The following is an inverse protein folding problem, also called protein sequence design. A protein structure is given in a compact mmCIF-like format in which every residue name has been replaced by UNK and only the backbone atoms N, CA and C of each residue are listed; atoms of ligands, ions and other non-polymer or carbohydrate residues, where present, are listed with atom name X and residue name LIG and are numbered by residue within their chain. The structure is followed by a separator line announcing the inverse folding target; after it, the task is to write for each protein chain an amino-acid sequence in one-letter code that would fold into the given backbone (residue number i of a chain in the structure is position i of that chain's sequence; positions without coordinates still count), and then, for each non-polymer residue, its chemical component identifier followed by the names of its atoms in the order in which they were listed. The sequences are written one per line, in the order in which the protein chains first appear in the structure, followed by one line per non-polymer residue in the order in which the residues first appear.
data_IF_220402007534
#
_entry.id   IF_220402007534
#
_cell.length_a   1.000
_cell.length_b   1.000
_cell.length_c   1.000
_cell.angle_alpha   90.00
_cell.angle_beta   90.00
_cell.angle_gamma   90.00
#
_symmetry.space_group_name_H-M   'P 1'
#
loop_
_entity.id
_entity.type
_entity.pdbx_description
1 polymer ?
#
# COMPACT_ATOMS: atom_id res chain seq x y z
N UNK A 1 8.63 -24.28 -5.21
CA UNK A 1 9.38 -22.79 -5.85
C UNK A 1 9.95 -22.07 -4.37
N UNK A 2 10.28 -21.32 -4.31
CA UNK A 2 11.14 -20.12 -2.81
C UNK A 2 10.17 -19.43 -3.16
N UNK A 3 9.75 -19.06 -1.53
CA UNK A 3 8.89 -17.77 -1.81
C UNK A 3 9.29 -16.76 -1.90
N UNK A 4 8.14 -15.58 -2.47
CA UNK A 4 8.90 -14.38 -2.62
C UNK A 4 8.67 -13.54 -1.83
N UNK A 5 9.99 -12.84 -1.13
CA UNK A 5 10.10 -12.17 0.31
C UNK A 5 9.57 -10.98 -0.26
N UNK A 6 8.74 -10.24 0.97
CA UNK A 6 8.36 -8.95 0.84
C UNK A 6 8.39 -8.63 1.91
N UNK A 7 8.87 -6.97 2.17
CA UNK A 7 8.66 -6.27 2.80
C UNK A 7 7.34 -5.41 2.54
N UNK A 8 7.10 -4.71 3.77
CA UNK A 8 6.08 -3.50 3.70
C UNK A 8 6.68 -2.21 4.73
N UNK A 9 6.62 -1.17 3.87
CA UNK A 9 7.29 -0.14 3.87
C UNK A 9 5.93 1.23 4.57
N UNK A 10 5.52 0.99 5.94
CA UNK A 10 3.79 1.85 6.01
C UNK A 10 2.75 0.81 6.40
N UNK A 11 3.09 0.82 7.70
CA UNK A 11 2.19 -0.31 8.43
C UNK A 11 0.61 0.18 8.82
N UNK A 12 0.29 1.57 7.83
CA UNK A 12 -1.10 1.96 7.76
C UNK A 12 -1.79 1.16 7.30
N UNK A 13 -3.26 1.59 7.20
CA UNK A 13 -4.78 0.94 6.06
C UNK A 13 -3.95 0.03 5.33
N UNK A 14 -3.53 0.22 4.50
CA UNK A 14 -3.27 -0.13 2.89
C UNK A 14 -2.24 -1.28 3.32
N UNK A 15 -1.17 -1.04 4.08
CA UNK A 15 -0.05 -1.84 4.20
C UNK A 15 -0.83 -3.10 5.62
N UNK A 16 -1.24 -2.88 6.38
CA UNK A 16 -2.11 -3.74 7.37
C UNK A 16 -2.87 -5.14 6.60
N UNK A 17 -3.70 -4.23 5.56
CA UNK A 17 -4.81 -5.60 4.70
C UNK A 17 -4.18 -6.36 3.63
N UNK A 18 -3.21 -5.46 3.69
CA UNK A 18 -2.13 -6.05 2.55
C UNK A 18 -1.59 -7.55 3.47
N UNK A 19 -0.71 -7.01 4.08
CA UNK A 19 -0.53 -8.09 5.47
C UNK A 19 -1.55 -9.09 5.37
N UNK A 20 -2.96 -8.88 5.98
CA UNK A 20 -4.09 -9.79 6.34
C UNK A 20 -3.77 -10.91 5.06
N UNK A 21 -3.83 -9.93 3.94
CA UNK A 21 -4.07 -10.96 2.76
C UNK A 21 -2.61 -12.27 2.38
N UNK A 22 -1.83 -11.32 2.11
CA UNK A 22 -0.44 -12.11 2.12
C UNK A 22 -0.18 -13.32 3.36
N UNK A 23 -0.18 -12.74 4.48
CA UNK A 23 0.19 -14.17 5.52
C UNK A 23 -0.56 -15.13 5.63
N UNK A 24 0.61 -16.28 5.33
CA UNK A 24 -0.01 -17.29 4.74
C UNK A 24 -0.34 -17.83 3.40
N UNK A 25 -0.51 -17.25 2.88
CA UNK A 25 -0.96 -17.62 1.31
C UNK A 25 0.38 -17.97 0.87
N UNK A 26 0.26 -18.79 -0.60
CA UNK A 26 1.06 -18.98 -1.24
C UNK A 26 2.35 -18.57 -1.84
N UNK A 27 3.40 -18.87 -2.34
CA UNK A 27 4.27 -17.74 -2.69
C UNK A 27 4.67 -16.25 -2.63
N UNK A 28 4.09 -16.23 -1.15
CA UNK A 28 4.84 -14.82 -0.56
C UNK A 28 5.14 -15.30 1.13
N UNK A 29 6.32 -14.40 1.59
CA UNK A 29 6.67 -14.80 2.84
C UNK A 29 7.15 -12.95 3.33
N UNK A 30 6.21 -12.33 3.89
CA UNK A 30 6.25 -11.24 4.74
C UNK A 30 7.74 -11.13 5.85
N UNK A 31 8.88 -10.91 5.30
CA UNK A 31 10.12 -10.85 6.14
C UNK A 31 10.25 -9.56 6.76
N UNK A 32 9.65 -8.29 6.73
CA UNK A 32 10.33 -7.37 7.27
C UNK A 32 8.92 -6.31 7.29
N UNK A 33 8.75 -5.79 8.06
CA UNK A 33 7.74 -4.15 8.12
C UNK A 33 8.21 -2.95 8.70
N UNK A 34 8.41 -2.25 7.83
CA UNK A 34 8.89 -0.48 8.50
C UNK A 34 7.99 0.18 8.34
N UNK A 35 8.31 0.93 10.18
CA UNK A 35 7.00 2.33 10.24
C UNK A 35 7.56 2.40 11.89
N UNK A 36 7.20 3.58 11.61
CA UNK A 36 7.01 4.54 12.71
C UNK A 36 6.81 4.66 13.88
N UNK A 37 5.75 3.81 13.83
CA UNK A 37 4.58 3.62 14.79
C UNK A 37 5.34 2.32 16.17
N UNK A 38 4.93 2.52 17.09
CA UNK A 38 5.48 1.17 18.13
C UNK A 38 5.05 -0.39 17.85
N UNK A 39 5.36 -1.10 17.99
CA UNK A 39 5.42 -2.99 17.22
C UNK A 39 3.51 -3.21 18.50
N UNK A 40 3.80 -2.36 19.41
CA UNK A 40 2.76 -2.44 20.23
C UNK A 40 0.88 -2.17 19.83
N UNK A 41 1.59 -0.50 19.15
CA UNK A 41 0.16 -0.11 18.76
C UNK A 41 -0.27 -0.70 16.90
N UNK A 42 0.78 -1.05 16.71
CA UNK A 42 0.70 -1.77 14.89
C UNK A 42 0.27 -3.02 15.34
N UNK A 43 0.73 -3.63 16.34
CA UNK A 43 -0.25 -4.98 16.78
C UNK A 43 -1.83 -4.79 16.82
N UNK A 44 -2.31 -3.47 18.01
CA UNK A 44 -3.54 -3.27 18.32
C UNK A 44 -4.20 -3.35 16.70
N UNK A 45 -3.91 -2.36 16.09
CA UNK A 45 -4.29 -1.71 14.55
C UNK A 45 -4.54 -3.18 13.95
N UNK A 46 -3.63 -4.16 13.82
CA UNK A 46 -3.60 -5.11 13.02
C UNK A 46 -4.48 -6.06 13.25
N UNK A 47 -5.41 -6.08 14.88
CA UNK A 47 -6.03 -7.35 15.53
C UNK A 47 -7.49 -6.38 14.79
N UNK A 48 -7.63 -5.33 14.60
CA UNK A 48 -8.97 -4.60 14.67
C UNK A 48 -8.90 -3.72 13.76
N UNK A 49 -9.79 -3.63 12.84
CA UNK A 49 -10.44 -2.62 11.84
C UNK A 49 -11.56 -2.08 11.61
N UNK A 50 -11.64 -0.83 11.97
CA UNK A 50 -13.47 -0.36 11.79
C UNK A 50 -14.02 -0.51 10.59
N UNK A 51 -13.06 -0.85 9.43
CA UNK A 51 -13.93 -0.99 8.22
C UNK A 51 -14.53 -2.24 7.53
N UNK A 52 -13.27 -2.91 7.63
CA UNK A 52 -13.01 -4.82 7.46
C UNK A 52 -12.76 -5.74 8.62
N UNK A 53 -13.42 -5.28 10.01
CA UNK A 53 -13.24 -6.00 11.29
C UNK A 53 -12.35 -6.72 11.46
N UNK A 54 -12.51 -7.41 12.50
CA UNK A 54 -11.84 -7.88 13.35
C UNK A 54 -10.58 -8.78 12.42
N UNK A 55 -9.38 -9.28 12.51
CA UNK A 55 -8.35 -9.99 11.71
C UNK A 55 -8.66 -11.46 12.31
N UNK A 56 -8.52 -12.34 11.68
CA UNK A 56 -9.06 -13.44 11.71
C UNK A 56 -8.03 -14.59 12.36
N UNK A 57 -6.96 -13.91 12.75
CA UNK A 57 -5.61 -14.49 13.53
C UNK A 57 -5.70 -13.14 14.11
N UNK A 58 -6.42 -12.54 15.01
CA UNK A 58 -6.51 -11.40 15.82
C UNK A 58 -5.59 -11.99 17.28
N UNK A 59 -6.27 -13.21 17.57
CA UNK A 59 -5.70 -13.83 18.89
C UNK A 59 -4.42 -14.46 19.02
N UNK A 60 -3.84 -14.66 17.65
CA UNK A 60 -2.60 -15.28 17.31
C UNK A 60 -1.59 -13.95 17.37
N UNK A 61 -2.14 -12.89 17.59
CA UNK A 61 -1.42 -11.63 17.10
C UNK A 61 -0.42 -11.13 18.58
N UNK A 62 0.51 -11.09 18.79
CA UNK A 62 1.46 -10.46 19.98
C UNK A 62 2.37 -9.20 19.46
N UNK A 63 2.87 -8.38 20.33
CA UNK A 63 4.03 -7.61 20.36
C UNK A 63 5.00 -7.34 21.29
N UNK A 64 6.25 -7.35 20.56
CA UNK A 64 7.04 -7.05 21.63
C UNK A 64 7.97 -5.45 21.26
N UNK A 65 7.67 -4.37 22.52
CA UNK A 65 7.88 -3.19 21.85
C UNK A 65 9.81 -3.47 21.98
N UNK A 66 10.22 -3.72 23.13
CA UNK A 66 11.80 -3.78 23.33
C UNK A 66 12.17 -4.88 22.33
N UNK A 67 11.74 -6.12 21.69
CA UNK A 67 12.58 -6.69 20.41
C UNK A 67 12.18 -6.04 19.22
N UNK A 68 11.61 -4.98 19.35
CA UNK A 68 10.56 -4.14 17.89
C UNK A 68 10.18 -5.24 16.83
N UNK A 69 9.24 -6.05 17.41
CA UNK A 69 9.06 -7.33 16.53
C UNK A 69 7.37 -7.47 17.02
N UNK A 70 6.30 -7.64 16.19
CA UNK A 70 5.23 -8.41 15.81
C UNK A 70 4.93 -9.78 15.42
N UNK A 71 4.07 -10.70 16.41
CA UNK A 71 4.31 -12.67 16.26
C UNK A 71 3.13 -12.78 15.42
N UNK A 72 2.83 -13.17 14.42
CA UNK A 72 1.25 -13.97 14.26
C UNK A 72 1.49 -15.45 13.75
N UNK A 73 0.40 -15.93 14.26
CA UNK A 73 0.33 -17.33 14.19
C UNK A 73 1.86 -18.21 14.54
N UNK A 74 2.33 -17.92 15.96
CA UNK A 74 3.94 -17.86 15.74
C UNK A 74 4.78 -18.03 15.03
N UNK A 75 4.71 -16.73 13.84
CA UNK A 75 6.07 -16.21 13.06
C UNK A 75 5.97 -14.91 13.62
N UNK A 76 7.33 -14.50 14.19
CA UNK A 76 7.81 -13.33 14.18
C UNK A 76 8.62 -12.64 13.33
N UNK A 77 8.04 -11.19 12.84
CA UNK A 77 8.43 -10.26 12.29
C UNK A 77 8.66 -9.30 13.10
N UNK A 78 9.89 -8.48 12.34
CA UNK A 78 11.18 -7.69 12.65
C UNK A 78 10.34 -6.26 12.40
N UNK A 79 9.68 -5.24 13.14
CA UNK A 79 9.80 -4.11 12.69
C UNK A 79 10.97 -3.11 12.92
N UNK A 80 11.21 -2.62 11.74
CA UNK A 80 12.02 -1.12 11.47
C UNK A 80 11.39 -0.22 11.82
N UNK A 81 12.23 0.74 12.27
CA UNK A 81 11.77 2.23 12.29
C UNK A 81 12.28 3.77 12.08
N UNK A 82 13.14 2.88 10.19
CA UNK A 82 13.44 4.43 9.40
C UNK A 82 12.67 4.65 8.70
N UNK A 83 13.07 5.81 9.17
CA UNK A 83 12.83 7.54 8.48
C UNK A 83 13.28 7.77 7.02
N UNK A 84 14.22 7.60 6.76
CA UNK A 84 14.66 6.93 5.22
C UNK A 84 14.75 5.37 4.43
N UNK A 85 14.24 5.53 3.89
CA UNK A 85 13.91 4.04 3.40
C UNK A 85 15.39 3.58 3.08
N UNK A 86 16.71 4.10 2.66
CA UNK A 86 17.79 4.06 1.99
C UNK A 86 18.46 3.12 2.85
N UNK A 87 18.53 3.21 4.58
CA UNK A 87 18.58 2.83 5.74
C UNK A 87 18.10 1.37 5.94
N UNK A 88 16.68 1.24 5.22
CA UNK A 88 16.46 -0.26 5.39
C UNK A 88 17.10 -1.54 4.93
N UNK A 89 17.28 -2.69 6.04
CA UNK A 89 18.21 -3.74 5.68
C UNK A 89 17.54 -4.43 4.54
N UNK A 90 16.78 -4.19 2.99
CA UNK A 90 16.29 -5.18 2.59
C UNK A 90 17.21 -6.17 2.06
N UNK A 91 18.66 -5.72 1.80
CA UNK A 91 19.82 -6.19 0.73
C UNK A 91 19.94 -7.70 1.98
N UNK A 92 20.34 -7.14 3.17
CA UNK A 92 20.63 -8.14 4.31
C UNK A 92 19.51 -9.11 3.83
N UNK A 93 18.11 -8.86 4.52
CA UNK A 93 17.17 -9.62 4.72
C UNK A 93 16.67 -10.67 3.01
N UNK A 94 17.26 -9.96 2.19
CA UNK A 94 17.28 -10.55 0.72
C UNK A 94 15.85 -10.21 0.18
N UNK A 95 15.37 -9.24 0.39
CA UNK A 95 14.04 -8.95 -0.29
C UNK A 95 13.72 -8.59 -1.79
N UNK A 96 12.55 -9.36 -1.87
CA UNK A 96 12.71 -9.19 -3.60
C UNK A 96 11.25 -8.23 -4.31
N UNK A 97 10.83 -8.01 -2.91
CA UNK A 97 9.55 -6.80 -3.60
C UNK A 97 9.09 -5.93 -2.43
N UNK A 98 9.65 -4.74 -2.26
CA UNK A 98 8.71 -3.65 -0.77
C UNK A 98 7.27 -3.38 -1.51
N UNK A 99 6.98 -3.61 -1.07
CA UNK A 99 5.36 -3.05 -1.13
C UNK A 99 4.88 -1.17 -0.33
N UNK A 100 5.36 -0.49 -1.11
CA UNK A 100 5.46 0.95 -0.74
C UNK A 100 3.95 1.81 -0.26
N UNK A 101 3.74 1.77 0.81
CA UNK A 101 2.70 1.70 1.54
C UNK A 101 2.52 3.25 2.67
N UNK A 102 3.59 3.80 2.22
CA UNK A 102 3.11 4.85 3.22
C UNK A 102 2.79 6.52 2.69
N UNK A 103 3.07 6.51 1.72
CA UNK A 103 2.27 7.68 0.73
C UNK A 103 3.15 8.80 0.28
N UNK A 104 4.46 8.30 0.70
CA UNK A 104 5.86 9.39 1.09
C UNK A 104 6.56 9.23 -0.18
N UNK A 105 7.16 7.95 -0.77
CA UNK A 105 7.59 7.19 -2.02
C UNK A 105 6.86 7.39 -3.06
N UNK A 106 5.89 7.95 -3.19
CA UNK A 106 4.80 8.07 -4.39
C UNK A 106 4.98 8.69 -5.72
N UNK A 107 6.95 8.06 -6.29
CA UNK A 107 7.18 8.41 -7.44
C UNK A 107 8.59 7.72 -8.29
N UNK A 108 8.69 7.71 -9.17
CA UNK A 108 9.93 6.60 -9.47
C UNK A 108 11.16 7.05 -8.80
N UNK A 109 11.51 8.18 -8.65
CA UNK A 109 12.95 9.10 -7.95
C UNK A 109 12.62 8.62 -6.40
N UNK A 110 11.99 9.07 -6.00
CA UNK A 110 11.41 8.52 -4.53
C UNK A 110 11.79 7.28 -4.25
N UNK A 111 11.21 6.26 -5.14
CA UNK A 111 11.18 4.90 -4.44
C UNK A 111 12.18 4.31 -4.98
N UNK A 112 13.83 4.84 -5.54
CA UNK A 112 14.51 4.41 -5.78
C UNK A 112 15.57 4.09 -4.41
N UNK A 113 15.14 4.58 -3.14
CA UNK A 113 15.80 4.68 -1.97
C UNK A 113 15.10 3.28 -1.52
N UNK A 114 14.18 2.41 -2.21
CA UNK A 114 14.19 0.87 -1.64
C UNK A 114 15.39 0.13 -2.61
N UNK A 115 15.31 0.03 -4.11
CA UNK A 115 16.20 -0.26 -4.44
C UNK A 115 18.01 -0.16 -4.22
N UNK A 116 18.42 0.80 -3.57
CA UNK A 116 19.72 1.56 -2.72
C UNK A 116 19.69 0.58 -2.16
N UNK A 117 18.42 0.16 -0.86
CA UNK A 117 18.35 -0.28 0.14
C UNK A 117 18.72 -1.97 -0.13
N UNK A 118 18.52 -2.29 -1.15
CA UNK A 118 18.66 -3.86 -1.66
C UNK A 118 17.65 -4.64 -1.95
N UNK A 119 16.24 -4.01 -2.52
CA UNK A 119 15.29 -4.39 -2.60
C UNK A 119 15.16 -4.74 -4.17
N UNK A 120 14.82 -5.45 -4.84
CA UNK A 120 15.06 -5.96 -6.03
C UNK A 120 13.53 -5.48 -7.02
N UNK A 121 12.91 -5.40 -6.42
CA UNK A 121 11.81 -4.79 -6.54
C UNK A 121 10.63 -3.59 -5.95
N UNK A 122 9.78 -2.84 -6.45
CA UNK A 122 8.99 -1.98 -5.40
C UNK A 122 7.85 -1.87 -6.33
N UNK A 123 6.56 -2.03 -5.39
CA UNK A 123 5.16 -1.88 -5.63
C UNK A 123 4.70 -0.75 -4.95
N UNK A 124 3.91 0.21 -5.08
CA UNK A 124 4.13 1.70 -4.65
C UNK A 124 2.16 1.72 -4.99
N UNK A 125 1.53 1.40 -3.63
CA UNK A 125 0.26 1.11 -3.41
C UNK A 125 -0.14 2.64 -3.39
N UNK A 126 0.01 3.37 -4.17
CA UNK A 126 -0.71 5.19 -5.15
C UNK A 126 -0.77 5.01 -6.49
N UNK A 127 -1.02 6.33 -7.05
CA UNK A 127 -0.38 6.61 -8.13
C UNK A 127 0.90 7.53 -7.56
N UNK A 128 1.72 7.33 -8.74
CA UNK A 128 3.43 7.48 -8.97
C UNK A 128 3.56 8.29 -10.45
N UNK A 129 3.05 9.04 -10.44
CA UNK A 129 3.09 9.26 -11.91
C UNK A 129 3.16 8.91 -13.15
N UNK A 130 3.92 9.39 -14.53
CA UNK A 130 3.79 8.75 -15.53
C UNK A 130 4.94 8.33 -16.41
N UNK A 131 6.07 8.40 -15.39
CA UNK A 131 7.34 7.99 -15.53
C UNK A 131 7.72 6.64 -14.96
N UNK A 132 6.86 5.89 -14.89
CA UNK A 132 7.06 4.30 -14.40
C UNK A 132 5.77 3.56 -15.05
N UNK A 133 5.37 2.24 -14.84
CA UNK A 133 4.19 1.62 -15.29
C UNK A 133 3.21 1.46 -14.18
N UNK A 134 2.11 2.07 -14.46
CA UNK A 134 1.03 1.92 -13.89
C UNK A 134 -0.12 0.73 -13.97
N UNK A 135 -0.37 -0.56 -13.42
CA UNK A 135 -0.56 -1.50 -13.28
C UNK A 135 -1.98 -1.95 -12.13
N UNK A 136 -3.01 -2.55 -13.34
CA UNK A 136 -4.09 -2.43 -12.42
C UNK A 136 -4.41 -3.70 -12.88
N UNK A 137 -4.39 -5.12 -11.74
CA UNK A 137 -4.65 -6.68 -12.15
C UNK A 137 -5.87 -6.96 -12.78
N UNK A 138 -5.52 -7.65 -13.46
CA UNK A 138 -6.55 -8.39 -14.57
C UNK A 138 -6.97 -7.17 -15.65
N UNK A 139 -6.09 -6.36 -16.03
CA UNK A 139 -6.67 -5.63 -16.81
C UNK A 139 -5.06 -5.31 -17.98
N UNK A 140 -3.93 -5.37 -16.86
CA UNK A 140 -2.89 -4.45 -17.80
C UNK A 140 -1.44 -5.39 -17.58
N UNK A 141 -1.38 -6.31 -16.35
CA UNK A 141 -0.38 -6.74 -15.75
C UNK A 141 0.49 -7.20 -16.32
N UNK A 142 -0.18 -7.67 -17.62
CA UNK A 142 0.62 -8.86 -18.34
C UNK A 142 1.57 -7.60 -19.52
N UNK A 143 1.21 -6.32 -19.59
CA UNK A 143 2.38 -5.16 -20.09
C UNK A 143 4.11 -5.44 -19.16
N UNK A 144 3.53 -5.58 -17.96
CA UNK A 144 4.80 -5.98 -17.19
C UNK A 144 6.30 -6.58 -17.68
N UNK A 145 7.11 -6.01 -17.52
CA UNK A 145 8.81 -6.86 -18.06
C UNK A 145 9.50 -7.29 -17.00
N UNK A 146 10.26 -8.05 -17.47
CA UNK A 146 11.34 -8.48 -16.29
C UNK A 146 12.51 -6.73 -16.22
N UNK A 147 12.45 -5.90 -16.87
CA UNK A 147 12.98 -4.99 -16.51
C UNK A 147 12.17 -4.01 -15.48
N UNK A 148 11.36 -3.58 -15.26
CA UNK A 148 10.33 -3.18 -14.50
C UNK A 148 10.46 -3.01 -13.14
N UNK A 149 11.43 -2.58 -12.26
CA UNK A 149 11.78 -2.75 -10.82
C UNK A 149 10.90 -1.61 -9.97
N UNK A 150 9.99 -0.33 -10.81
CA UNK A 150 9.18 0.07 -10.26
C UNK A 150 8.17 0.33 -10.16
N UNK A 151 6.92 -0.04 -10.12
CA UNK A 151 6.02 -0.23 -10.55
C UNK A 151 4.62 0.56 -9.70
N UNK A 152 3.64 1.43 -10.24
CA UNK A 152 2.33 1.63 -9.24
C UNK A 152 1.17 0.63 -9.50
N UNK A 153 0.72 0.34 -8.70
CA UNK A 153 -0.54 -0.50 -8.11
C UNK A 153 -1.87 0.55 -8.54
N UNK A 154 -1.99 1.59 -9.12
CA UNK A 154 -3.04 2.80 -9.34
C UNK A 154 -3.46 3.39 -7.99
N UNK A 155 -4.41 4.08 -8.33
CA UNK A 155 -5.24 4.50 -7.17
C UNK A 155 -6.53 3.59 -6.89
N UNK A 156 -7.50 3.55 -5.63
CA UNK A 156 -8.37 3.11 -5.22
C UNK A 156 -9.25 2.98 -6.30
N UNK A 157 -9.62 4.32 -6.91
CA UNK A 157 -10.64 4.62 -8.06
C UNK A 157 -10.36 3.61 -9.27
N UNK A 158 -8.74 3.95 -9.78
CA UNK A 158 -8.68 3.10 -10.76
C UNK A 158 -8.60 2.09 -10.61
N UNK A 159 -8.67 1.15 -9.44
CA UNK A 159 -8.79 -0.50 -9.48
C UNK A 159 -9.90 -0.79 -9.76
N UNK A 160 -11.10 0.39 -9.09
CA UNK A 160 -12.83 0.25 -8.87
C UNK A 160 -12.96 -0.21 -10.61
N UNK A 161 -12.63 1.11 -11.37
CA UNK A 161 -13.05 1.22 -12.74
C UNK A 161 -12.57 0.99 -13.83
N UNK A 162 -11.39 0.40 -13.84
CA UNK A 162 -10.50 0.23 -15.09
C UNK A 162 -11.30 -1.69 -15.59
N UNK A 163 -11.38 -2.37 -14.15
CA UNK A 163 -11.86 -3.83 -14.56
C UNK A 163 -13.30 -3.57 -15.21
N UNK A 164 -14.24 -3.09 -14.45
CA UNK A 164 -15.54 -2.99 -15.44
C UNK A 164 -15.45 -2.14 -16.46
N UNK A 165 -14.43 -1.44 -16.81
CA UNK A 165 -14.79 -0.20 -18.39
C UNK A 165 -13.85 -1.53 -19.41
N UNK A 166 -12.56 -1.75 -18.73
CA UNK A 166 -12.49 -3.09 -19.59
C UNK A 166 -13.45 -4.66 -19.81
N UNK A 167 -13.92 -4.62 -19.45
CA UNK A 167 -15.10 -5.62 -19.61
C UNK A 167 -15.72 -5.04 -20.52
N UNK A 168 -16.61 -3.70 -20.43
CA UNK A 168 -17.31 -3.50 -21.08
C UNK A 168 -17.29 -3.39 -22.60
N UNK A 169 -15.80 -2.45 -22.60
CA UNK A 169 -15.08 -2.40 -24.05
C UNK A 169 -14.91 -3.33 -24.42
N UNK A 170 -14.56 -4.92 -24.08
CA UNK A 170 -14.67 -6.10 -24.50
C UNK A 170 -15.88 -6.69 -25.11
N UNK A 171 -16.89 -6.19 -24.41
CA UNK A 171 -17.86 -6.62 -24.88
C UNK A 171 -18.76 -5.44 -25.89
N UNK A 172 -18.40 -4.04 -25.71
CA UNK A 172 -18.95 -3.08 -26.48
C UNK A 172 -18.00 -2.01 -26.32
N UNK A 173 -17.42 -1.56 -27.68
CA UNK A 173 -16.52 -0.36 -27.67
C UNK A 173 -16.92 0.77 -27.18
N UNK A 174 -16.35 1.28 -25.87
CA UNK A 174 -16.47 2.88 -25.56
C UNK A 174 -15.95 4.17 -26.60
N UNK A 175 -16.90 4.63 -26.88
CA UNK A 175 -16.27 5.87 -27.67
C UNK A 175 -16.26 6.90 -26.58
N UNK A 176 -17.43 7.01 -25.89
CA UNK A 176 -16.87 8.78 -24.89
C UNK A 176 -17.57 7.42 -23.62
N UNK A 177 -17.18 8.39 -22.33
CA UNK A 177 -17.70 8.44 -20.88
C UNK A 177 -17.76 9.32 -20.04
N UNK A 178 -18.58 9.40 -19.29
CA UNK A 178 -18.71 10.30 -17.98
C UNK A 178 -18.11 9.80 -16.74
N UNK A 179 -17.50 10.13 -15.89
CA UNK A 179 -17.13 9.11 -14.43
C UNK A 179 -17.45 9.85 -13.76
N UNK A 180 -18.39 9.70 -12.73
CA UNK A 180 -18.74 10.46 -11.18
C UNK A 180 -18.42 9.18 -9.92
N UNK A 181 -17.34 9.66 -9.14
CA UNK A 181 -17.07 8.81 -8.57
C UNK A 181 -17.70 9.54 -6.95
N UNK A 182 -18.60 8.43 -6.37
CA UNK A 182 -18.91 8.70 -4.92
C UNK A 182 -17.61 7.65 -3.83
N UNK A 183 -17.46 8.71 -3.03
CA UNK A 183 -15.91 8.15 -2.79
C UNK A 183 -16.04 8.21 -1.46
N UNK A 184 -16.09 7.43 -0.02
CA UNK A 184 -15.74 7.07 0.82
C UNK A 184 -14.11 7.85 1.19
N UNK A 185 -14.05 9.02 2.02
CA UNK A 185 -12.82 9.86 2.78
C UNK A 185 -11.94 8.72 3.51
N UNK A 186 -10.83 9.14 3.32
CA UNK A 186 -9.47 8.17 3.90
C UNK A 186 -8.63 8.67 4.43
N UNK A 187 -7.74 8.50 5.14
CA UNK A 187 -6.50 9.27 6.08
C UNK A 187 -5.63 10.16 5.12
N UNK A 188 -5.76 10.30 3.78
CA UNK A 188 -5.36 11.80 2.89
C UNK A 188 -6.37 12.93 3.12
N UNK A 189 -7.20 12.86 3.85
CA UNK A 189 -7.93 14.19 4.25
C UNK A 189 -8.22 13.89 5.50
N UNK A 190 -8.38 15.83 6.10
CA UNK A 190 -8.40 15.89 7.05
C UNK A 190 -9.50 15.35 8.09
N UNK A 191 -9.21 15.27 9.43
CA UNK A 191 -10.84 15.21 10.23
C UNK A 191 -11.34 16.49 10.45
N UNK A 192 -10.22 17.29 10.93
CA UNK A 192 -10.96 18.51 10.55
C UNK A 192 -10.30 19.19 9.78
N UNK A 193 -10.67 20.27 9.69
CA UNK A 193 -10.03 21.54 9.01
C UNK A 193 -8.47 21.77 8.97
N UNK A 194 -8.03 21.71 8.18
CA UNK A 194 -6.26 21.74 8.43
C UNK A 194 -5.45 21.87 7.64
N UNK A 195 -3.98 22.18 7.48
CA UNK A 195 -3.40 22.25 6.30
C UNK A 195 -3.19 20.88 6.01
N UNK A 196 -3.45 20.43 4.41
CA UNK A 196 -3.14 19.34 3.55
C UNK A 196 -2.02 19.25 3.22
N UNK A 197 -0.98 18.12 3.60
CA UNK A 197 0.20 17.36 3.10
C UNK A 197 0.96 17.88 1.77
N UNK A 198 -0.10 17.79 0.60
CA UNK A 198 0.32 18.34 -0.28
C UNK A 198 -0.40 19.77 -0.86
N UNK A 199 -0.69 20.35 -0.03
CA UNK A 199 -1.58 21.73 -0.19
C UNK A 199 -2.64 21.45 -1.07
N UNK A 200 -3.74 20.56 -1.06
CA UNK A 200 -4.80 20.32 -1.83
C UNK A 200 -5.67 21.32 -0.62
N UNK A 201 -6.25 22.38 -1.48
CA UNK A 201 -7.16 23.24 -0.32
C UNK A 201 -8.52 22.36 -0.42
N UNK A 202 -9.06 21.58 -0.59
CA UNK A 202 -10.44 20.78 -0.67
C UNK A 202 -10.08 19.73 -0.02
N UNK A 203 -8.93 19.04 0.04
CA UNK A 203 -8.67 17.95 0.74
C UNK A 203 -8.34 18.41 2.39
N UNK A 204 -8.08 19.66 2.42
CA UNK A 204 -8.12 20.57 3.74
C UNK A 204 -8.89 21.06 4.80
N UNK A 205 -10.70 20.41 4.06
CA UNK A 205 -11.58 20.68 4.99
C UNK A 205 -11.90 18.96 6.12
N UNK A 206 -12.78 19.08 6.66
CA UNK A 206 -13.50 18.40 7.36
C UNK A 206 -13.77 17.29 6.83
N UNK A 207 -13.56 16.25 6.62
CA UNK A 207 -13.86 14.96 5.63
C UNK A 207 -15.48 14.75 6.22
N UNK A 208 -15.66 14.59 7.42
CA UNK A 208 -17.06 14.45 7.62
C UNK A 208 -18.28 15.32 6.91
N UNK A 209 -17.89 16.46 7.06
CA UNK A 209 -18.67 17.58 6.65
C UNK A 209 -18.74 18.03 4.96
N UNK A 210 -17.52 17.71 5.07
CA UNK A 210 -17.47 17.82 3.04
C UNK A 210 -17.46 16.32 2.32
N UNK A 211 -18.70 15.97 2.07
CA UNK A 211 -18.72 15.21 0.99
C UNK A 211 -18.14 15.05 -0.10
N UNK A 212 -17.03 13.84 -0.15
CA UNK A 212 -15.95 14.19 -0.87
C UNK A 212 -16.70 13.52 -2.38
N UNK A 213 -16.97 14.76 -2.95
CA UNK A 213 -17.06 15.02 -4.15
C UNK A 213 -15.68 15.24 -5.03
N UNK A 214 -15.07 14.12 -5.20
CA UNK A 214 -13.87 14.10 -6.18
C UNK A 214 -14.00 13.83 -7.54
N UNK A 215 -13.77 15.17 -8.28
CA UNK A 215 -13.12 14.79 -9.85
C UNK A 215 -11.96 14.79 -9.68
N UNK A 216 -11.32 13.28 -9.91
CA UNK A 216 -9.93 12.77 -9.94
C UNK A 216 -9.82 13.00 -11.36
N UNK A 217 -9.19 14.18 -11.58
CA UNK A 217 -8.36 14.37 -12.88
C UNK A 217 -7.43 13.33 -13.61
#
# INVERSE_FOLDING_TARGET
MANVKVAINGFGRIGRLAFRQMFGAEGYEVVAINDLTSPKMLAHLLKYDSAQGRYALADTVSADDEAGTITVNGKTIRIYAEKDATNCPWGELGVDVVLECTGFYTSKAKSEAHLKAGAKKVVISAPAGNDLPTIVYSVNEKTLTKADTIISAASCTTNCLAPMANTLNKLAKIKKGYMTTIHAYTGDQMVLDGPHRKGDLRRARAAAEAAAFGNDE
#
